data_IF_713871850697
#
_entry.id   IF_713871850697
#
_cell.length_a   1.000
_cell.length_b   1.000
_cell.length_c   1.000
_cell.angle_alpha   90.00
_cell.angle_beta   90.00
_cell.angle_gamma   90.00
#
_symmetry.space_group_name_H-M   'P 1'
#
loop_
_entity.id
_entity.type
_entity.pdbx_description
1 polymer ?
#
# COMPACT_ATOMS: atom_id res chain seq x y z
N UNK A 1 8.18 10.98 12.85
CA UNK A 1 7.47 11.64 11.75
C UNK A 1 5.94 10.80 11.45
N UNK A 2 5.20 11.64 10.87
CA UNK A 2 3.54 11.10 10.80
C UNK A 2 3.21 10.47 9.55
N UNK A 3 2.30 9.09 9.53
CA UNK A 3 2.11 8.68 8.45
C UNK A 3 0.47 8.54 8.35
N UNK A 4 -0.21 8.66 7.37
CA UNK A 4 -1.96 8.45 7.42
C UNK A 4 -2.09 7.74 6.58
N UNK A 5 -2.78 6.90 6.42
CA UNK A 5 -3.22 5.72 5.54
C UNK A 5 -4.61 6.13 4.68
N UNK A 6 -4.31 5.69 3.88
CA UNK A 6 -6.07 5.94 2.88
C UNK A 6 -6.32 4.38 2.62
N UNK A 7 -6.99 4.03 2.93
CA UNK A 7 -7.63 2.18 2.53
C UNK A 7 -8.58 2.33 1.65
N UNK A 8 -8.58 1.59 0.22
CA UNK A 8 -9.60 1.43 -0.17
C UNK A 8 -9.71 -0.13 -0.92
N UNK A 9 -10.62 -0.32 -1.53
CA UNK A 9 -11.41 -1.57 -1.57
C UNK A 9 -11.69 -2.70 -0.40
N UNK A 10 -11.16 -3.24 -0.54
CA UNK A 10 -11.85 -5.02 -0.06
C UNK A 10 -11.35 -5.17 1.70
N UNK A 11 -11.77 -6.07 2.48
CA UNK A 11 -11.40 -6.76 3.96
C UNK A 11 -10.03 -7.04 3.63
N UNK A 12 -9.12 -7.40 2.53
CA UNK A 12 -7.51 -8.06 2.83
C UNK A 12 -6.75 -6.82 2.69
N UNK A 13 -7.29 -5.35 1.92
CA UNK A 13 -6.74 -4.32 2.06
C UNK A 13 -6.81 -3.39 3.38
N UNK A 14 -7.89 -4.01 4.36
CA UNK A 14 -7.78 -3.68 5.42
C UNK A 14 -7.29 -4.05 6.66
N UNK A 15 -6.74 -5.04 6.14
CA UNK A 15 -5.46 -6.05 7.20
C UNK A 15 -4.60 -5.98 6.98
N UNK A 16 -4.30 -5.87 5.20
CA UNK A 16 -2.88 -5.48 4.80
C UNK A 16 -2.26 -4.10 5.15
N UNK A 17 -3.03 -2.80 5.48
CA UNK A 17 -2.89 -1.92 6.05
C UNK A 17 -2.54 -1.83 7.60
N UNK A 18 -3.39 -2.47 7.86
CA UNK A 18 -3.26 -2.72 9.38
C UNK A 18 -1.57 -3.46 10.31
N UNK A 19 -1.26 -4.40 8.89
CA UNK A 19 0.04 -5.36 9.43
C UNK A 19 1.15 -3.58 9.07
N UNK A 20 0.95 -3.01 8.21
CA UNK A 20 1.68 -1.98 7.59
C UNK A 20 2.03 -0.18 8.99
N UNK A 21 0.64 -0.39 9.55
CA UNK A 21 0.28 0.22 10.35
C UNK A 21 1.01 -0.15 11.75
N UNK A 22 0.94 -1.73 12.07
CA UNK A 22 2.08 -1.96 13.31
C UNK A 22 3.37 -1.98 12.94
N UNK A 23 3.67 -2.47 11.68
CA UNK A 23 4.86 -2.59 11.51
C UNK A 23 5.74 -0.91 11.32
N UNK A 24 5.02 0.25 10.82
CA UNK A 24 5.60 1.21 11.25
C UNK A 24 5.76 1.91 12.67
N UNK A 25 4.80 1.82 13.52
CA UNK A 25 4.64 2.05 14.90
C UNK A 25 5.84 1.47 15.57
N UNK A 26 5.84 0.25 15.59
CA UNK A 26 7.36 -0.56 15.77
C UNK A 26 8.48 0.38 15.18
N UNK A 27 8.50 0.74 14.35
CA UNK A 27 9.96 1.60 13.35
C UNK A 27 9.92 2.98 13.69
N UNK A 28 8.96 3.40 14.80
CA UNK A 28 9.09 4.66 15.35
C UNK A 28 7.99 5.37 14.53
N UNK A 29 7.28 5.01 13.72
CA UNK A 29 6.31 6.00 12.83
C UNK A 29 5.02 6.49 14.17
N UNK A 30 4.51 7.62 13.35
CA UNK A 30 3.17 7.62 14.49
C UNK A 30 1.85 7.97 13.03
N UNK A 31 1.32 6.90 13.44
CA UNK A 31 0.03 6.58 11.89
C UNK A 31 -1.19 8.09 12.59
N UNK A 32 -1.53 8.76 11.95
CA UNK A 32 -2.71 9.46 11.80
C UNK A 32 -3.57 9.38 11.26
N UNK A 33 -4.81 10.00 11.13
CA UNK A 33 -6.08 10.13 10.23
C UNK A 33 -6.25 10.30 9.15
N UNK A 34 -6.34 9.79 8.41
CA UNK A 34 -5.85 10.01 6.47
C UNK A 34 -6.12 11.92 6.64
N UNK A 35 -7.15 12.22 6.98
CA UNK A 35 -7.34 13.89 7.16
C UNK A 35 -6.38 14.64 7.90
N UNK A 36 -5.11 13.98 8.87
CA UNK A 36 -4.68 15.03 9.54
C UNK A 36 -2.91 15.41 8.78
N UNK A 37 -2.32 15.94 8.98
CA UNK A 37 -1.16 17.03 7.83
C UNK A 37 -0.27 15.70 8.80
N UNK A 38 0.12 14.71 7.47
CA UNK A 38 1.17 13.91 7.99
C UNK A 38 2.21 14.27 6.64
N UNK A 39 3.62 13.33 7.20
CA UNK A 39 4.73 13.68 6.54
C UNK A 39 5.24 12.44 5.18
N UNK A 40 3.76 11.36 5.43
CA UNK A 40 4.19 10.75 4.21
C UNK A 40 2.40 9.83 4.06
N UNK A 41 1.79 9.55 3.27
CA UNK A 41 0.95 8.82 3.10
C UNK A 41 0.68 7.69 1.90
N UNK A 42 0.45 6.78 2.92
CA UNK A 42 -0.24 5.10 1.98
C UNK A 42 -1.02 5.12 1.40
N UNK A 43 -0.61 5.26 0.28
CA UNK A 43 -2.92 4.75 -0.83
C UNK A 43 -2.60 3.12 -0.54
N UNK A 44 -3.29 2.50 0.23
CA UNK A 44 -3.65 1.12 -0.27
C UNK A 44 -4.48 0.82 -1.27
N UNK A 45 -4.64 1.05 -2.26
CA UNK A 45 -5.22 1.13 -3.82
C UNK A 45 -6.05 -0.45 -3.86
N UNK A 46 -6.91 -0.16 -4.42
CA UNK A 46 -7.92 -1.19 -5.41
C UNK A 46 -7.87 -1.16 -6.60
N UNK A 47 -8.08 -2.01 -7.08
CA UNK A 47 -8.34 -2.51 -8.81
C UNK A 47 -9.72 -3.10 -9.44
N UNK A 48 -10.68 -3.12 -9.33
CA UNK A 48 -12.08 -4.01 -9.26
C UNK A 48 -12.81 -3.27 -10.19
N UNK A 49 -12.61 -1.76 -10.29
CA UNK A 49 -13.27 -1.45 -11.24
C UNK A 49 -12.59 -0.01 -11.32
N UNK A 50 -13.62 0.32 -13.01
CA UNK A 50 -12.63 2.09 -13.40
C UNK A 50 -12.90 3.01 -12.55
N UNK A 51 -13.86 3.12 -11.21
CA UNK A 51 -13.85 3.82 -10.42
C UNK A 51 -13.23 3.35 -9.30
N UNK A 52 -13.07 2.41 -8.58
CA UNK A 52 -11.76 2.08 -7.76
C UNK A 52 -10.63 2.53 -8.22
N UNK A 53 -10.54 2.01 -9.94
CA UNK A 53 -8.75 3.06 -9.95
C UNK A 53 -8.97 4.26 -10.05
N UNK A 54 -10.28 5.48 -10.12
CA UNK A 54 -10.03 6.95 -10.47
C UNK A 54 -10.07 7.18 -9.03
N UNK A 55 -10.80 6.41 -8.19
CA UNK A 55 -10.22 6.57 -6.49
C UNK A 55 -9.26 6.41 -5.87
N UNK A 56 -8.31 5.77 -6.23
CA UNK A 56 -7.16 5.35 -6.20
C UNK A 56 -5.75 6.47 -6.30
N UNK A 57 -6.36 6.82 -7.86
CA UNK A 57 -5.42 8.37 -8.36
C UNK A 57 -6.05 9.06 -7.62
N UNK A 58 -7.22 9.71 -7.48
CA UNK A 58 -7.63 10.88 -7.07
C UNK A 58 -7.33 10.95 -5.27
N UNK A 59 -6.77 9.97 -4.67
CA UNK A 59 -6.53 9.21 -2.83
C UNK A 59 -5.42 10.51 -3.41
N UNK A 60 -4.35 10.26 -4.22
CA UNK A 60 -2.91 11.08 -4.45
C UNK A 60 -3.31 12.48 -4.04
N UNK A 61 -4.22 13.45 -5.11
CA UNK A 61 -4.69 14.60 -5.35
C UNK A 61 -5.37 14.88 -3.85
N UNK A 62 -5.92 14.30 -3.32
CA UNK A 62 -6.30 14.27 -1.55
C UNK A 62 -5.08 14.91 -0.58
N UNK A 63 -4.74 13.60 -0.84
CA UNK A 63 -3.50 13.70 0.26
C UNK A 63 -2.43 15.19 -0.10
N UNK A 64 -2.41 15.11 -1.01
CA UNK A 64 -1.08 16.35 -1.47
C UNK A 64 -1.89 17.71 -1.56
N UNK A 65 -3.18 18.09 -1.43
CA UNK A 65 -3.88 19.33 -0.72
C UNK A 65 -3.73 19.28 0.61
N UNK A 66 -3.59 18.28 1.37
CA UNK A 66 -3.81 18.42 2.71
C UNK A 66 -2.27 18.80 3.41
N UNK A 67 -1.52 18.07 2.66
CA UNK A 67 0.47 18.63 2.73
C UNK A 67 0.87 18.56 1.62
N UNK A 68 1.30 19.15 0.62
CA UNK A 68 1.73 19.59 -0.79
C UNK A 68 3.44 18.97 -0.68
N UNK A 69 4.36 19.08 0.36
CA UNK A 69 5.05 18.41 0.60
C UNK A 69 5.28 17.02 0.95
N UNK A 70 4.45 16.17 1.58
CA UNK A 70 4.20 14.90 1.63
C UNK A 70 4.85 13.90 0.79
N UNK A 71 4.91 12.78 1.17
CA UNK A 71 5.67 11.81 -0.01
C UNK A 71 4.22 10.89 0.23
N UNK A 72 4.46 10.63 -0.98
CA UNK A 72 3.16 9.54 -1.24
C UNK A 72 3.52 8.33 -1.97
N UNK A 73 3.05 7.43 -1.29
CA UNK A 73 3.08 6.03 -1.51
C UNK A 73 1.57 5.06 -2.16
N UNK A 74 2.11 4.45 -3.30
CA UNK A 74 0.87 3.68 -3.76
C UNK A 74 1.34 2.10 -3.38
N UNK A 75 0.69 1.52 -2.72
CA UNK A 75 0.63 -0.07 -2.90
C UNK A 75 -0.68 -0.45 -3.07
N UNK A 76 -0.65 -1.81 -2.66
CA UNK A 76 -2.30 -2.46 -3.17
C UNK A 76 -2.97 -3.17 -4.43
N UNK A 77 -3.71 -3.47 -4.80
CA UNK A 77 -3.63 -4.18 -5.97
C UNK A 77 -3.86 -3.34 -7.70
N UNK A 78 -4.04 -2.36 -7.55
CA UNK A 78 -3.25 -1.48 -8.81
C UNK A 78 -2.57 -0.33 -8.96
N UNK A 79 -1.60 -0.52 -7.67
CA UNK A 79 -0.04 0.10 -7.45
C UNK A 79 0.44 -1.81 -8.16
N UNK A 80 -0.16 -3.03 -8.11
CA UNK A 80 0.68 -3.88 -8.13
C UNK A 80 0.37 -4.09 -10.30
N UNK A 81 -0.52 -3.94 -10.34
CA UNK A 81 -1.48 -4.68 -12.26
C UNK A 81 -0.42 -3.11 -12.85
N UNK A 82 -0.71 -2.00 -12.19
CA UNK A 82 -0.75 -0.80 -12.98
C UNK A 82 0.58 0.13 -12.55
N UNK A 83 1.64 -0.69 -12.10
CA UNK A 83 2.82 0.02 -11.83
C UNK A 83 4.10 0.95 -12.70
N UNK A 84 3.69 0.92 -13.90
CA UNK A 84 4.23 1.96 -14.98
C UNK A 84 3.52 3.04 -15.18
N UNK A 85 2.01 2.68 -15.15
CA UNK A 85 1.35 4.13 -15.06
C UNK A 85 1.13 4.69 -13.96
N UNK A 86 1.42 3.57 -12.93
CA UNK A 86 0.74 4.33 -11.68
C UNK A 86 2.51 5.24 -11.52
N UNK A 87 3.43 5.23 -12.14
CA UNK A 87 4.68 5.75 -11.31
C UNK A 87 4.97 7.00 -12.41
N UNK A 88 3.61 7.16 -13.25
CA UNK A 88 3.66 8.78 -14.12
C UNK A 88 2.82 9.35 -13.37
N UNK A 89 1.94 9.16 -12.16
CA UNK A 89 1.22 9.91 -11.54
C UNK A 89 1.97 11.32 -11.05
N UNK A 90 1.34 12.32 -11.04
CA UNK A 90 1.83 13.82 -10.79
C UNK A 90 1.73 13.49 -9.31
N UNK A 91 3.18 13.57 -8.29
CA UNK A 91 3.27 13.95 -7.25
C UNK A 91 3.29 12.31 -6.37
N UNK A 92 3.13 11.12 -6.77
CA UNK A 92 3.72 10.27 -6.52
C UNK A 92 4.99 9.84 -6.37
N UNK A 93 5.39 9.21 -5.18
CA UNK A 93 7.03 8.88 -4.82
C UNK A 93 7.61 7.71 -5.03
N UNK A 94 6.61 7.08 -4.68
CA UNK A 94 6.61 5.23 -4.66
C UNK A 94 5.57 4.44 -5.23
N UNK A 95 5.60 3.44 -5.79
CA UNK A 95 4.80 2.58 -5.91
C UNK A 95 5.18 1.31 -5.86
N UNK A 96 4.72 0.39 -4.39
CA UNK A 96 4.66 -0.19 -3.43
C UNK A 96 4.10 -1.48 -3.88
N UNK A 97 5.11 -2.87 -5.01
CA UNK A 97 4.03 -3.93 -5.32
C UNK A 97 3.31 -5.02 -3.90
N UNK A 98 2.39 -5.85 -4.00
CA UNK A 98 1.98 -6.37 -2.76
C UNK A 98 2.52 -7.35 -2.06
N UNK A 99 3.94 -7.91 -3.06
CA UNK A 99 5.05 -8.93 -2.20
C UNK A 99 5.68 -8.26 -1.47
N UNK A 100 5.70 -6.82 -1.30
CA UNK A 100 6.78 -6.24 -0.78
C UNK A 100 6.24 -5.19 0.34
N UNK A 101 4.54 -5.25 0.38
CA UNK A 101 4.33 -4.15 1.47
C UNK A 101 4.86 -4.01 2.93
N UNK A 102 5.56 -5.38 3.31
CA UNK A 102 5.90 -5.55 4.72
C UNK A 102 7.44 -4.92 4.56
N UNK A 103 8.19 -4.68 3.22
CA UNK A 103 9.29 -3.62 3.48
C UNK A 103 9.16 -2.27 3.36
N UNK A 104 7.87 -2.02 3.56
CA UNK A 104 7.58 -0.51 3.74
C UNK A 104 8.14 0.30 4.24
N UNK A 105 8.58 -0.12 5.57
CA UNK A 105 9.50 0.55 6.49
C UNK A 105 10.80 0.83 6.23
N UNK A 106 11.75 -0.11 6.06
CA UNK A 106 12.86 -0.36 5.56
C UNK A 106 13.20 0.67 4.60
N UNK A 107 11.95 0.45 3.23
CA UNK A 107 11.97 1.34 2.06
C UNK A 107 11.76 3.30 2.88
N UNK A 108 11.02 3.43 3.30
CA UNK A 108 11.08 4.56 3.87
C UNK A 108 12.06 5.12 4.49
N UNK A 109 12.39 4.44 5.61
CA UNK A 109 13.56 4.35 6.19
C UNK A 109 15.18 5.02 5.96
N UNK A 110 15.38 4.21 4.81
CA UNK A 110 15.92 4.23 3.29
C UNK A 110 16.23 5.94 3.16
N UNK A 111 15.06 6.46 2.76
CA UNK A 111 14.58 7.16 1.95
C UNK A 111 14.82 8.35 2.99
N UNK A 112 14.54 8.59 3.95
CA UNK A 112 14.84 9.86 5.34
C UNK A 112 16.50 9.73 5.23
N UNK A 113 17.16 8.30 5.60
CA UNK A 113 18.46 8.83 5.32
C UNK A 113 19.10 9.50 4.31
N UNK A 114 18.62 9.16 3.20
CA UNK A 114 19.23 9.77 1.83
C UNK A 114 18.51 11.48 1.63
N UNK A 115 18.14 11.75 2.73
CA UNK A 115 17.75 13.48 2.43
C UNK A 115 16.66 13.87 1.36
N UNK A 116 16.60 12.47 0.40
CA UNK A 116 15.82 12.50 -0.55
C UNK A 116 14.23 13.10 -0.73
N UNK A 117 13.71 13.94 0.39
CA UNK A 117 12.59 14.41 0.65
C UNK A 117 11.88 15.21 -0.32
N UNK A 118 13.15 16.05 -1.14
CA UNK A 118 12.86 16.63 -2.07
C UNK A 118 11.90 16.31 -3.44
N UNK A 119 10.56 16.79 -3.71
CA UNK A 119 9.68 15.91 -4.41
C UNK A 119 10.56 16.16 -5.59
N UNK A 120 11.32 15.76 -6.50
CA UNK A 120 12.16 15.49 -7.85
C UNK A 120 10.76 15.62 -8.38
N UNK A 121 10.99 16.28 -10.07
CA UNK A 121 10.18 15.90 -10.74
C UNK A 121 10.52 14.92 -11.96
N UNK A 122 10.08 13.54 -11.56
CA UNK A 122 10.52 12.23 -11.76
C UNK A 122 9.39 11.24 -11.40
N UNK A 123 9.62 10.18 -12.42
CA UNK A 123 8.56 9.29 -12.33
C UNK A 123 9.19 8.50 -10.78
N UNK A 124 7.71 8.42 -10.26
CA UNK A 124 8.02 7.44 -9.20
C UNK A 124 8.69 6.02 -9.01
N UNK A 125 8.91 5.96 -8.19
CA UNK A 125 10.29 4.63 -7.79
C UNK A 125 9.06 3.30 -7.63
N UNK A 126 9.34 2.88 -8.56
CA UNK A 126 9.15 0.69 -8.73
C UNK A 126 9.55 -0.20 -7.67
N UNK A 127 8.92 -0.59 -7.06
CA UNK A 127 9.24 -1.26 -5.91
C UNK A 127 8.77 -2.94 -5.90
N UNK A 128 8.92 -3.25 -6.80
CA UNK A 128 8.43 -4.61 -6.88
C UNK A 128 8.74 -5.72 -7.72
N UNK A 129 9.01 -6.76 -6.27
CA UNK A 129 9.19 -8.25 -6.33
C UNK A 129 7.97 -8.87 -7.57
N UNK A 130 8.81 -9.89 -8.25
CA UNK A 130 8.06 -11.06 -8.63
C UNK A 130 6.45 -11.44 -7.25
N UNK A 131 5.40 -11.39 -7.82
CA UNK A 131 4.68 -11.45 -6.90
C UNK A 131 4.19 -13.17 -7.17
N UNK A 132 4.31 -13.97 -7.96
CA UNK A 132 4.47 -15.42 -8.60
C UNK A 132 5.07 -16.07 -7.99
N UNK A 133 6.46 -15.37 -7.20
CA UNK A 133 7.81 -16.19 -6.63
C UNK A 133 6.92 -16.83 -5.47
N UNK A 134 7.97 -17.64 -5.11
CA UNK A 134 7.29 -18.37 -3.25
C UNK A 134 7.63 -17.70 -2.27
N UNK A 135 6.80 -17.44 -1.76
CA UNK A 135 6.34 -16.40 -1.22
C UNK A 135 5.88 -17.53 0.59
N UNK A 136 6.56 -17.07 1.75
CA UNK A 136 6.24 -17.95 3.08
C UNK A 136 4.65 -16.97 3.54
N UNK A 137 3.54 -17.40 3.22
CA UNK A 137 2.34 -16.84 3.86
C UNK A 137 3.02 -16.02 5.59
N UNK A 138 2.86 -14.69 6.22
CA UNK A 138 3.48 -14.15 7.23
C UNK A 138 1.97 -12.97 7.15
N UNK A 139 1.07 -13.15 8.62
CA UNK A 139 0.99 -12.04 9.05
C UNK A 139 1.34 -11.70 10.31
N UNK A 140 1.39 -10.61 10.75
CA UNK A 140 1.77 -9.64 11.79
C UNK A 140 0.56 -9.56 12.49
N UNK A 141 1.37 -9.55 14.13
CA UNK A 141 -0.08 -9.57 14.67
C UNK A 141 -0.64 -8.36 14.99
N UNK A 142 -2.11 -8.02 14.29
CA UNK A 142 -2.48 -7.20 14.28
C UNK A 142 -3.42 -6.70 15.51
N UNK A 143 -3.21 -5.79 16.28
CA UNK A 143 -3.84 -5.56 17.91
C UNK A 143 -4.92 -4.13 17.37
N UNK A 144 -4.69 -3.89 16.14
CA UNK A 144 -6.21 -2.39 16.48
C UNK A 144 -6.36 -2.21 14.76
N UNK A 145 -7.88 -2.21 14.43
CA UNK A 145 -8.26 -2.11 13.02
C UNK A 145 -8.54 -0.15 13.22
N UNK A 146 -7.90 0.66 13.69
CA UNK A 146 -8.21 2.25 13.72
C UNK A 146 -9.93 2.88 13.71
N UNK A 147 -10.48 2.98 14.68
CA UNK A 147 -11.63 3.34 14.37
C UNK A 147 -12.86 2.00 14.18
N UNK A 148 -12.38 0.87 14.26
CA UNK A 148 -13.02 -0.15 13.95
C UNK A 148 -13.74 -0.80 14.78
N UNK A 149 -14.64 -1.84 15.31
CA UNK A 149 -15.07 -2.34 16.00
C UNK A 149 -15.21 -3.87 15.72
N UNK A 150 -14.69 -4.39 14.46
CA UNK A 150 -14.69 -5.68 13.59
C UNK A 150 -13.47 -5.83 13.54
N UNK A 151 -12.63 -6.80 13.44
CA UNK A 151 -11.69 -6.97 13.34
C UNK A 151 -11.43 -8.23 12.14
N UNK A 152 -10.66 -8.08 11.45
CA UNK A 152 -10.39 -9.18 10.39
C UNK A 152 -9.06 -10.00 10.28
N UNK A 153 -9.11 -11.24 10.27
CA UNK A 153 -8.19 -12.12 10.25
C UNK A 153 -7.88 -12.70 8.92
N UNK A 154 -6.46 -12.52 8.21
CA UNK A 154 -6.12 -12.98 6.89
C UNK A 154 -5.79 -14.35 7.07
N UNK A 155 -6.36 -15.18 6.82
CA UNK A 155 -5.98 -16.76 6.81
C UNK A 155 -5.36 -17.03 5.08
N UNK A 156 -5.41 -16.10 4.33
CA UNK A 156 -4.79 -16.46 3.09
C UNK A 156 -4.47 -15.35 2.10
N UNK A 157 -3.93 -15.20 1.68
CA UNK A 157 -3.73 -14.02 0.37
C UNK A 157 -3.54 -14.31 -1.19
N UNK A 158 -3.60 -14.14 -2.13
CA UNK A 158 -3.75 -14.75 -3.47
C UNK A 158 -5.02 -15.64 -3.78
N UNK A 159 -5.09 -16.66 -5.11
CA UNK A 159 -5.88 -17.43 -5.47
C UNK A 159 -5.35 -18.21 -6.38
N UNK A 160 -5.73 -19.10 -6.47
CA UNK A 160 -5.01 -20.35 -8.14
C UNK A 160 -6.46 -20.57 -8.91
N UNK A 161 -7.81 -20.05 -8.52
CA UNK A 161 -8.81 -20.49 -9.31
C UNK A 161 -8.65 -19.42 -10.70
N UNK A 162 -8.97 -19.83 -11.97
CA UNK A 162 -8.95 -19.46 -13.22
C UNK A 162 -10.15 -18.69 -14.11
N UNK A 163 -10.69 -17.49 -13.18
CA UNK A 163 -12.26 -17.36 -13.71
C UNK A 163 -11.44 -16.28 -14.54
N UNK A 164 -12.34 -16.41 -15.58
CA UNK A 164 -12.04 -15.57 -16.94
C UNK A 164 -12.05 -14.16 -16.59
N UNK A 165 -12.83 -13.57 -15.60
CA UNK A 165 -12.72 -12.05 -15.67
C UNK A 165 -12.34 -11.65 -13.92
N UNK A 166 -11.63 -12.64 -12.94
CA UNK A 166 -10.98 -11.97 -11.99
C UNK A 166 -9.17 -11.85 -12.24
N UNK A 167 -8.65 -10.82 -11.72
CA UNK A 167 -7.79 -9.85 -11.98
C UNK A 167 -6.83 -10.54 -10.31
N UNK A 168 -7.06 -11.00 -9.66
CA UNK A 168 -6.61 -11.72 -7.92
C UNK A 168 -5.44 -12.36 -8.40
N UNK A 169 -5.35 -13.30 -9.22
CA UNK A 169 -4.28 -14.21 -9.54
C UNK A 169 -2.97 -12.97 -9.80
N UNK A 170 -3.10 -11.98 -10.50
CA UNK A 170 -2.06 -11.25 -11.02
C UNK A 170 -2.19 -10.31 -10.40
N UNK A 171 -2.85 -9.83 -9.36
CA UNK A 171 -2.76 -8.99 -8.22
C UNK A 171 -2.14 -8.93 -6.82
N UNK A 172 -1.83 -11.13 -6.44
CA UNK A 172 -1.97 -11.16 -4.91
C UNK A 172 -1.17 -12.27 -5.60
N UNK A 173 -0.93 -12.72 -6.81
CA UNK A 173 -0.59 -14.09 -7.17
C UNK A 173 -1.28 -15.36 -6.44
N UNK A 174 -0.21 -17.00 -6.69
CA UNK A 174 -0.89 -17.77 -6.46
C UNK A 174 -1.75 -17.62 -4.71
N UNK A 175 -2.11 -18.75 -4.56
CA UNK A 175 -2.80 -18.73 -2.94
C UNK A 175 -1.20 -19.38 -2.19
N UNK A 176 -1.49 -18.66 -0.95
CA UNK A 176 -0.50 -18.67 0.30
C UNK A 176 -1.43 -18.63 1.36
N UNK A 177 -1.44 -19.56 2.65
CA UNK A 177 -1.95 -19.62 3.46
C UNK A 177 -0.32 -20.62 4.43
N UNK A 178 -1.14 -20.82 5.69
CA UNK A 178 -0.03 -21.26 6.38
C UNK A 178 -1.03 -22.79 6.46
N UNK A 179 0.90 -23.65 6.40
CA UNK A 179 0.46 -25.18 6.22
C UNK A 179 0.10 -25.53 7.01
#
# INVERSE_FOLDING_TARGET
MKVAFTTLGCRTNQHDTAEMQVLLEEEGFSVVKPSDAADIYVVNTCTVTARSDYNSRLAVKKSLAINGNAMVVFTGCYAQLNSESSAKIEGLDIVLGNADKLKIANLLKGKLKNNSLQKQLKLAEIHKSDIHANRLFRTLPVTQFQGRTKAFVKIQTGCDEKCSFCTVVLARGSSASDK
#
